data_IF_828518639659
#
_entry.id   IF_828518639659
#
_cell.length_a   1.000
_cell.length_b   1.000
_cell.length_c   1.000
_cell.angle_alpha   90.00
_cell.angle_beta   90.00
_cell.angle_gamma   90.00
#
_symmetry.space_group_name_H-M   'P 1'
#
loop_
_entity.id
_entity.type
_entity.pdbx_description
1 polymer ?
#
# COMPACT_ATOMS: atom_id res chain seq x y z
N UNK A 1 -3.20 -25.17 22.90
CA UNK A 1 -3.01 -23.45 22.80
C UNK A 1 -4.55 -22.94 22.09
N UNK A 2 -5.02 -21.96 22.98
CA UNK A 2 -5.86 -20.81 22.49
C UNK A 2 -5.22 -20.19 21.58
N UNK A 3 -5.62 -20.12 20.00
CA UNK A 3 -5.13 -19.65 19.34
C UNK A 3 -5.18 -17.97 19.86
N UNK A 4 -4.39 -17.14 20.13
CA UNK A 4 -4.45 -15.84 20.50
C UNK A 4 -5.10 -14.54 19.65
N UNK A 5 -6.14 -14.85 19.48
CA UNK A 5 -6.87 -13.75 17.78
C UNK A 5 -6.13 -12.67 18.33
N UNK A 6 -5.11 -12.15 18.08
CA UNK A 6 -5.37 -10.30 18.24
C UNK A 6 -6.05 -9.71 17.79
N UNK A 7 -7.35 -8.77 18.46
CA UNK A 7 -8.44 -8.11 17.97
C UNK A 7 -7.50 -6.59 17.68
N UNK A 8 -7.25 -6.19 16.62
CA UNK A 8 -6.83 -4.63 16.25
C UNK A 8 -7.80 -3.85 16.76
N UNK A 9 -7.87 -2.94 17.56
CA UNK A 9 -8.67 -1.69 18.22
C UNK A 9 -9.37 -0.92 16.72
N UNK A 10 -8.79 -1.38 15.45
CA UNK A 10 -9.45 -0.34 14.29
C UNK A 10 -9.69 -1.11 13.29
N UNK A 11 -10.99 -1.50 13.12
CA UNK A 11 -11.42 -2.19 11.91
C UNK A 11 -11.10 -2.11 10.81
N UNK A 12 -10.61 -0.63 10.64
CA UNK A 12 -9.92 -0.01 9.05
C UNK A 12 -8.34 -0.25 9.11
N UNK A 13 -7.64 -1.27 9.99
CA UNK A 13 -6.36 -1.65 9.76
C UNK A 13 -6.04 -2.07 8.46
N UNK A 14 -5.40 -1.49 7.54
CA UNK A 14 -5.17 -1.88 6.09
C UNK A 14 -3.73 -2.69 6.66
N UNK A 15 -3.90 -3.59 5.44
CA UNK A 15 -2.34 -4.81 6.29
C UNK A 15 -1.52 -3.72 5.69
N UNK A 16 -0.44 -3.16 6.79
CA UNK A 16 0.69 -2.37 6.42
C UNK A 16 1.23 -3.06 4.59
N UNK A 17 1.61 -2.24 4.25
CA UNK A 17 2.23 -2.66 2.58
C UNK A 17 3.03 -3.57 3.18
N UNK A 18 4.47 -4.62 3.09
CA UNK A 18 5.24 -5.37 3.14
C UNK A 18 6.39 -3.83 3.67
N UNK A 19 6.71 -4.10 4.72
CA UNK A 19 7.85 -3.13 4.83
C UNK A 19 9.06 -3.73 5.71
N UNK A 20 9.74 -3.85 4.88
CA UNK A 20 10.82 -4.48 5.30
C UNK A 20 11.61 -3.76 5.81
N UNK A 21 12.24 -3.69 7.25
CA UNK A 21 12.59 -2.75 7.90
C UNK A 21 14.29 -2.93 7.39
N UNK A 22 14.42 -1.65 7.46
CA UNK A 22 15.82 -1.53 6.57
C UNK A 22 16.89 -0.84 8.20
N UNK A 23 18.04 -1.64 8.65
CA UNK A 23 18.84 -1.05 9.82
C UNK A 23 19.72 -0.53 9.16
N UNK A 24 19.89 1.19 9.33
CA UNK A 24 21.00 1.74 9.61
C UNK A 24 22.14 2.38 11.01
N UNK A 25 23.02 2.90 10.86
CA UNK A 25 24.13 3.50 11.36
C UNK A 25 23.23 4.58 12.00
N UNK A 26 23.37 5.10 13.56
CA UNK A 26 22.60 6.35 13.63
C UNK A 26 22.89 7.98 12.77
N UNK A 27 24.59 7.67 12.80
CA UNK A 27 24.60 8.69 11.77
C UNK A 27 24.02 8.83 10.62
N UNK A 28 23.40 7.78 9.97
CA UNK A 28 22.83 7.59 8.44
C UNK A 28 21.34 8.31 9.36
N UNK A 29 21.13 7.39 10.23
CA UNK A 29 19.93 7.81 10.85
C UNK A 29 19.58 9.90 10.60
N UNK A 30 20.49 10.21 11.35
CA UNK A 30 20.82 11.33 11.99
C UNK A 30 20.74 12.69 10.18
N UNK A 31 21.69 12.01 9.61
CA UNK A 31 21.71 12.65 8.09
C UNK A 31 20.59 12.74 7.43
N UNK A 32 19.41 11.58 7.38
CA UNK A 32 18.27 11.34 6.76
C UNK A 32 17.06 12.35 7.53
N UNK A 33 17.35 12.66 8.64
CA UNK A 33 16.39 13.16 9.80
C UNK A 33 16.58 15.02 9.44
N UNK A 34 17.88 15.27 9.49
CA UNK A 34 18.24 16.40 8.95
C UNK A 34 17.49 16.96 7.06
N UNK A 35 17.63 15.78 6.20
CA UNK A 35 17.13 16.04 4.85
C UNK A 35 15.52 16.09 5.01
N UNK A 36 15.05 15.08 5.78
CA UNK A 36 13.93 15.17 5.95
C UNK A 36 12.91 16.43 6.08
N UNK A 37 13.72 17.16 7.41
CA UNK A 37 13.42 18.54 7.63
C UNK A 37 13.46 19.34 6.54
N UNK A 38 14.65 19.28 5.68
CA UNK A 38 15.07 20.25 4.57
C UNK A 38 13.86 19.99 3.25
N UNK A 39 13.51 19.01 3.37
CA UNK A 39 12.55 18.51 2.10
C UNK A 39 10.69 18.55 2.27
N UNK A 40 10.93 18.56 3.72
CA UNK A 40 9.17 18.38 3.79
C UNK A 40 8.67 16.97 3.69
N UNK A 41 9.64 15.86 3.95
CA UNK A 41 8.74 14.19 3.24
C UNK A 41 9.76 13.48 4.28
N UNK A 42 8.56 12.79 4.34
CA UNK A 42 9.03 10.72 5.30
C UNK A 42 10.21 10.31 4.93
N UNK A 43 10.73 10.06 5.69
CA UNK A 43 12.19 8.91 5.68
C UNK A 43 12.40 8.16 4.75
N UNK A 44 11.31 7.57 4.58
CA UNK A 44 11.13 6.32 3.64
C UNK A 44 10.80 6.92 2.16
N UNK A 45 10.40 8.11 1.89
CA UNK A 45 10.22 8.70 0.50
C UNK A 45 11.88 9.26 -0.03
N UNK A 46 12.21 9.46 1.29
CA UNK A 46 14.29 10.18 0.76
C UNK A 46 14.71 8.94 0.79
N UNK A 47 14.70 7.52 1.31
CA UNK A 47 15.60 6.62 1.04
C UNK A 47 14.98 5.28 -0.55
N UNK A 48 13.70 5.47 -0.56
CA UNK A 48 13.13 5.22 -2.05
C UNK A 48 13.51 5.77 -3.11
N UNK A 49 13.52 7.49 -2.56
CA UNK A 49 14.35 7.94 -4.48
C UNK A 49 15.57 7.78 -4.47
N UNK A 50 16.70 7.53 -3.32
CA UNK A 50 17.85 7.55 -3.26
C UNK A 50 18.15 5.78 -4.04
N UNK A 51 17.25 5.48 -3.43
CA UNK A 51 17.89 4.15 -4.52
C UNK A 51 17.41 4.23 -5.52
N UNK A 52 16.34 4.51 -6.27
CA UNK A 52 15.96 4.98 -7.79
C UNK A 52 16.75 5.61 -8.16
N UNK A 53 18.28 6.90 -7.68
CA UNK A 53 18.62 6.93 -7.84
C UNK A 53 20.02 6.27 -8.53
N UNK A 54 20.58 5.43 -7.28
CA UNK A 54 21.45 5.11 -7.48
C UNK A 54 21.28 4.26 -8.69
N UNK A 55 20.49 3.33 -8.65
CA UNK A 55 20.00 3.07 -10.02
C UNK A 55 20.26 3.44 -11.43
N UNK A 56 19.54 4.87 -11.20
CA UNK A 56 19.40 5.73 -12.37
C UNK A 56 20.97 6.16 -12.89
N UNK A 57 22.19 6.32 -11.54
CA UNK A 57 23.39 6.29 -11.93
C UNK A 57 23.68 5.45 -12.35
N UNK A 58 23.64 4.35 -11.96
CA UNK A 58 24.55 3.25 -12.57
C UNK A 58 24.15 2.86 -14.10
N UNK A 59 23.31 3.53 -14.51
CA UNK A 59 22.80 3.01 -15.78
C UNK A 59 23.32 4.42 -17.03
N UNK A 60 24.41 5.02 -16.36
CA UNK A 60 25.84 6.16 -16.96
C UNK A 60 24.88 7.51 -16.52
N UNK A 61 23.76 7.34 -16.38
CA UNK A 61 23.35 8.93 -16.15
C UNK A 61 24.07 10.20 -14.95
N UNK A 62 24.51 11.18 -15.75
CA UNK A 62 25.10 12.80 -15.17
C UNK A 62 24.05 12.88 -13.66
N UNK A 63 25.02 12.94 -12.54
CA UNK A 63 24.43 13.09 -11.35
C UNK A 63 23.15 14.11 -11.13
N UNK A 64 23.05 15.24 -11.78
CA UNK A 64 22.03 16.19 -11.83
C UNK A 64 20.79 15.56 -12.43
N UNK A 65 20.92 14.77 -13.59
CA UNK A 65 19.84 14.45 -14.19
C UNK A 65 19.40 12.58 -13.75
N UNK A 66 20.32 11.99 -13.29
CA UNK A 66 20.19 10.82 -12.60
C UNK A 66 18.93 11.34 -11.31
N UNK A 67 19.07 12.47 -10.71
CA UNK A 67 18.16 13.13 -9.41
C UNK A 67 17.09 13.24 -9.84
N UNK A 68 16.87 14.55 -10.52
CA UNK A 68 15.93 14.86 -11.52
C UNK A 68 14.97 13.88 -12.07
N UNK A 69 15.54 12.24 -12.63
CA UNK A 69 14.69 11.14 -13.04
C UNK A 69 14.31 10.16 -11.72
N UNK A 70 14.91 10.42 -11.06
CA UNK A 70 14.63 9.18 -9.82
C UNK A 70 13.43 10.20 -8.98
N UNK A 71 13.40 11.43 -8.82
CA UNK A 71 11.91 12.64 -8.29
C UNK A 71 11.01 12.11 -9.30
N UNK A 72 11.42 11.74 -10.71
CA UNK A 72 10.15 11.95 -11.67
C UNK A 72 9.52 10.38 -11.92
N UNK A 73 10.20 8.92 -11.59
CA UNK A 73 10.20 7.75 -11.21
C UNK A 73 9.47 7.16 -10.33
N UNK A 74 9.75 8.14 -8.99
CA UNK A 74 9.51 7.83 -7.63
C UNK A 74 7.81 8.52 -7.75
N UNK A 75 7.30 9.72 -8.43
CA UNK A 75 5.81 10.34 -8.47
C UNK A 75 5.34 9.33 -9.22
N UNK A 76 5.69 8.58 -10.48
CA UNK A 76 5.09 7.50 -11.75
C UNK A 76 4.90 6.46 -10.66
N UNK A 77 5.52 6.05 -9.89
CA UNK A 77 5.42 4.41 -9.04
C UNK A 77 4.22 4.69 -8.15
N UNK A 78 4.36 6.07 -7.25
CA UNK A 78 3.17 6.55 -6.67
C UNK A 78 1.32 6.33 -7.41
N UNK A 79 1.50 7.07 -8.34
CA UNK A 79 0.22 6.84 -9.32
C UNK A 79 0.16 5.14 -9.73
N UNK A 80 1.13 4.82 -10.41
CA UNK A 80 0.52 3.55 -10.46
C UNK A 80 0.30 2.61 -9.40
N UNK A 81 0.88 2.74 -8.29
CA UNK A 81 0.62 2.08 -6.31
C UNK A 81 -0.97 2.26 -6.58
N UNK A 82 -0.95 3.67 -6.46
CA UNK A 82 -2.71 3.97 -6.50
C UNK A 82 -3.59 3.66 -7.35
N UNK A 83 -3.39 3.30 -8.59
CA UNK A 83 -4.24 2.90 -9.96
C UNK A 83 -4.66 1.53 -9.14
N UNK A 84 -3.74 0.96 -9.41
CA UNK A 84 -3.52 -1.39 -8.80
C UNK A 84 -4.54 -1.01 -7.61
N UNK A 85 -4.52 0.43 -6.33
CA UNK A 85 -5.14 -0.06 -5.12
C UNK A 85 -6.55 -0.23 -5.58
N UNK A 86 -6.75 0.95 -6.73
CA UNK A 86 -8.35 1.27 -7.28
C UNK A 86 -8.84 0.14 -7.86
N UNK A 87 -7.68 -0.39 -8.73
CA UNK A 87 -8.59 -1.98 -9.12
C UNK A 87 -8.94 -3.26 -8.56
N UNK A 88 -7.68 -3.23 -7.61
CA UNK A 88 -8.31 -4.09 -6.06
C UNK A 88 -9.04 -4.48 -5.51
N UNK A 89 -9.83 -2.65 -5.10
CA UNK A 89 -10.23 -2.56 -4.17
C UNK A 89 -12.05 -2.54 -4.71
N UNK A 90 -11.87 -2.20 -6.27
CA UNK A 90 -13.32 -2.46 -6.78
C UNK A 90 -13.35 -4.08 -7.37
N UNK A 91 -12.72 -5.22 -7.81
CA UNK A 91 -12.85 -6.42 -7.84
C UNK A 91 -13.11 -6.87 -5.92
N UNK A 92 -12.43 -6.75 -5.14
CA UNK A 92 -13.08 -6.90 -4.12
C UNK A 92 -14.80 -6.18 -3.89
N UNK A 93 -15.26 -5.05 -3.94
CA UNK A 93 -16.17 -4.57 -3.50
C UNK A 93 -17.27 -5.53 -4.58
N UNK A 94 -17.09 -6.09 -5.88
CA UNK A 94 -17.46 -6.52 -6.45
C UNK A 94 -17.70 -8.18 -6.39
N UNK A 95 -16.89 -8.85 -5.62
CA UNK A 95 -16.69 -9.87 -4.96
C UNK A 95 -18.32 -9.99 -4.04
N UNK A 96 -17.69 -8.95 -3.05
CA UNK A 96 -18.79 -8.78 -1.90
C UNK A 96 -20.10 -8.43 -2.47
N UNK A 97 -20.32 -7.74 -3.76
CA UNK A 97 -21.88 -7.61 -3.74
C UNK A 97 -22.26 -8.90 -4.45
N UNK A 98 -21.42 -9.42 -5.32
CA UNK A 98 -22.16 -11.17 -5.88
C UNK A 98 -22.55 -12.05 -4.90
N UNK A 99 -21.64 -12.58 -3.66
CA UNK A 99 -21.54 -12.68 -2.51
C UNK A 99 -23.21 -12.89 -1.78
N UNK A 100 -23.38 -11.29 -1.96
CA UNK A 100 -24.59 -10.56 -0.84
C UNK A 100 -25.72 -11.38 -1.95
N UNK A 101 -25.19 -11.06 -3.32
CA UNK A 101 -26.86 -11.65 -4.10
C UNK A 101 -27.08 -13.28 -4.14
N UNK A 102 -26.24 -13.95 -4.11
CA UNK A 102 -25.63 -15.21 -4.17
C UNK A 102 -26.83 -15.79 -2.98
N UNK A 103 -26.50 -15.06 -1.80
CA UNK A 103 -26.85 -15.13 0.05
C UNK A 103 -28.46 -15.14 -0.42
N UNK A 104 -28.99 -13.53 -0.75
CA UNK A 104 -30.33 -13.67 -0.92
C UNK A 104 -31.28 -14.12 -1.82
N UNK A 105 -30.19 -14.88 -2.96
CA UNK A 105 -31.32 -16.03 -4.15
C UNK A 105 -31.49 -17.09 -3.30
N UNK A 106 -30.52 -17.75 -2.26
CA UNK A 106 -30.55 -18.56 -1.74
C UNK A 106 -31.52 -18.81 -0.72
N UNK A 107 -31.60 -17.60 -0.11
CA UNK A 107 -33.02 -16.73 0.93
C UNK A 107 -34.05 -17.15 0.50
N UNK A 108 -34.53 -16.72 -1.10
CA UNK A 108 -35.52 -16.33 -1.46
C UNK A 108 -35.78 -17.44 -1.93
N UNK A 109 -35.06 -18.63 -2.61
CA UNK A 109 -35.27 -19.91 -3.23
C UNK A 109 -35.55 -21.14 -2.04
N UNK A 110 -35.17 -20.50 -0.78
CA UNK A 110 -35.02 -21.60 -0.09
C UNK A 110 -36.92 -22.36 0.02
N UNK A 111 -37.30 -23.37 0.11
CA UNK A 111 -38.75 -23.53 0.52
C UNK A 111 -39.43 -23.25 1.38
N UNK A 112 -39.09 -22.53 2.71
CA UNK A 112 -39.59 -21.87 3.41
C UNK A 112 -39.45 -20.48 3.66
N UNK A 113 -39.07 -20.07 2.37
CA UNK A 113 -39.18 -18.61 2.35
C UNK A 113 -40.25 -17.84 2.52
N UNK A 114 -41.23 -18.64 1.81
CA UNK A 114 -42.95 -18.11 2.13
C UNK A 114 -43.07 -17.75 3.67
N UNK A 115 -42.56 -18.83 4.26
CA UNK A 115 -43.05 -18.42 5.78
C UNK A 115 -42.07 -17.42 6.48
N UNK A 116 -40.94 -16.74 6.13
CA UNK A 116 -39.96 -15.49 6.78
C UNK A 116 -40.27 -14.43 6.11
N UNK A 117 -41.50 -13.89 5.57
CA UNK A 117 -42.01 -12.60 5.46
C UNK A 117 -40.46 -11.61 5.24
N UNK A 118 -40.06 -11.70 3.78
CA UNK A 118 -39.13 -10.98 4.12
C UNK A 118 -39.83 -8.93 3.66
#
# INVERSE_FOLDING_TARGET
>A
MRPCHYEHKQKNFKPKVKTECILLESVLLEILELIKEQEGKSRSVIIERMVIYFLEKDKGSKDETAWSKSKRSYKRTLKNYKKEANVKRKQLQKAKNDEKKKALYICKSSPFSYFRGY
#
